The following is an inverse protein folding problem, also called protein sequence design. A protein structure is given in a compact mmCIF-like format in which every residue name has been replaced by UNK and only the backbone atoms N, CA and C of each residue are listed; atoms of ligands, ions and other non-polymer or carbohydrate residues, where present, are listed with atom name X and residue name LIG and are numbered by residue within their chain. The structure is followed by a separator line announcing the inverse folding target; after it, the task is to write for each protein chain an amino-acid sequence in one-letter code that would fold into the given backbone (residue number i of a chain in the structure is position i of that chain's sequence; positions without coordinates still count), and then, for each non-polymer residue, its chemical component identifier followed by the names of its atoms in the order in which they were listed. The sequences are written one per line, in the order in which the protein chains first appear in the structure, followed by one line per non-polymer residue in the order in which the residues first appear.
data_IF_137097262046
#
_entry.id   IF_137097262046
#
_cell.length_a   1.000
_cell.length_b   1.000
_cell.length_c   1.000
_cell.angle_alpha   90.00
_cell.angle_beta   90.00
_cell.angle_gamma   90.00
#
_symmetry.space_group_name_H-M   'P 1'
#
loop_
_entity.id
_entity.type
_entity.pdbx_description
1 polymer ?
#
# COMPACT_ATOMS: atom_id res chain seq x y z
N UNK A 1 -13.88 -10.83 -9.40
CA UNK A 1 -14.35 -11.06 -8.20
C UNK A 1 -15.42 -12.12 -7.85
N UNK A 2 -16.84 -11.64 -8.52
CA UNK A 2 -18.12 -12.56 -8.33
C UNK A 2 -17.87 -13.48 -8.25
N UNK A 3 -17.12 -14.48 -9.30
CA UNK A 3 -17.01 -15.69 -9.52
C UNK A 3 -16.59 -16.34 -7.81
N UNK A 4 -16.04 -15.94 -6.95
CA UNK A 4 -15.66 -16.23 -5.38
C UNK A 4 -16.32 -15.52 -4.59
N UNK A 5 -17.78 -14.78 -4.68
CA UNK A 5 -18.77 -14.85 -4.50
C UNK A 5 -18.17 -13.48 -2.67
N UNK A 6 -16.62 -12.65 -3.53
CA UNK A 6 -15.66 -12.07 -2.38
C UNK A 6 -16.83 -10.52 -1.47
N UNK A 7 -16.63 -10.49 -0.23
CA UNK A 7 -16.97 -9.34 0.07
C UNK A 7 -15.97 -8.47 0.58
N UNK A 8 -16.35 -7.20 0.71
CA UNK A 8 -15.31 -6.09 1.42
C UNK A 8 -14.34 -6.60 2.41
N UNK A 9 -14.68 -7.22 3.40
CA UNK A 9 -14.23 -7.67 4.75
C UNK A 9 -13.19 -8.92 3.61
N UNK A 10 -13.13 -10.14 3.44
CA UNK A 10 -12.49 -11.26 2.64
C UNK A 10 -11.07 -10.93 2.42
N UNK A 11 -10.94 -9.50 2.42
CA UNK A 11 -9.33 -8.90 1.74
C UNK A 11 -8.79 -8.07 3.40
N UNK A 12 -9.34 -7.71 4.12
CA UNK A 12 -8.91 -7.58 5.22
C UNK A 12 -7.73 -8.24 6.56
N UNK A 13 -7.11 -7.57 6.20
CA UNK A 13 -5.66 -7.83 6.96
C UNK A 13 -4.57 -8.91 5.53
N UNK A 14 -5.21 -8.92 4.94
CA UNK A 14 -4.24 -9.63 3.71
C UNK A 14 -2.65 -8.80 3.57
N UNK A 15 -3.22 -7.89 4.24
CA UNK A 15 -2.02 -6.67 3.47
C UNK A 15 -0.75 -6.81 4.20
N UNK A 16 -1.17 -7.26 5.93
CA UNK A 16 -0.20 -7.80 6.74
C UNK A 16 0.38 -9.38 6.36
N UNK A 17 0.10 -9.77 5.17
CA UNK A 17 0.54 -11.33 5.05
C UNK A 17 2.15 -11.16 4.59
N UNK A 18 2.35 -9.49 3.78
CA UNK A 18 4.07 -9.71 3.05
C UNK A 18 4.66 -9.65 4.62
N UNK A 19 3.59 -8.81 5.56
CA UNK A 19 4.65 -8.32 7.08
C UNK A 19 5.27 -9.42 7.85
N UNK A 20 4.81 -10.70 6.99
CA UNK A 20 4.97 -11.92 7.62
C UNK A 20 6.68 -12.83 7.45
N UNK A 21 6.33 -12.31 6.22
CA UNK A 21 8.19 -12.81 5.53
C UNK A 21 9.27 -12.09 6.61
N UNK A 22 10.20 -12.62 7.19
CA UNK A 22 11.13 -12.40 7.78
C UNK A 22 11.76 -11.28 7.18
N UNK A 23 11.77 -9.98 7.89
CA UNK A 23 12.89 -8.75 7.57
C UNK A 23 11.82 -8.02 6.78
N UNK A 24 10.31 -7.88 6.23
CA UNK A 24 9.84 -7.39 5.80
C UNK A 24 9.54 -5.84 6.48
N UNK A 25 9.89 -4.65 6.06
CA UNK A 25 9.56 -3.60 7.06
C UNK A 25 8.17 -2.46 6.52
N UNK A 26 7.66 -3.57 5.41
CA UNK A 26 7.04 -2.32 4.40
C UNK A 26 5.98 -3.38 3.65
N UNK A 27 4.74 -3.55 3.95
CA UNK A 27 3.81 -3.89 2.68
C UNK A 27 2.40 -3.20 2.27
N UNK A 28 2.49 -3.52 0.80
CA UNK A 28 1.00 -2.80 0.06
C UNK A 28 0.28 -3.97 -0.48
N UNK A 29 -0.95 -3.48 -0.32
CA UNK A 29 -2.06 -4.14 -1.11
C UNK A 29 -3.24 -2.95 -2.55
N UNK A 30 -3.19 -3.68 -3.32
CA UNK A 30 -3.70 -2.84 -4.42
C UNK A 30 -5.09 -3.40 -4.97
N UNK A 31 -6.24 -3.04 -4.53
CA UNK A 31 -7.50 -3.64 -5.03
C UNK A 31 -8.00 -2.38 -5.82
N UNK A 32 -8.55 -3.15 -7.33
CA UNK A 32 -9.16 -2.37 -7.91
C UNK A 32 -10.81 -2.07 -7.76
N UNK A 33 -11.27 -1.04 -7.71
CA UNK A 33 -12.74 -0.88 -7.40
C UNK A 33 -13.44 -0.25 -8.87
N UNK A 34 -14.41 -0.11 -8.98
CA UNK A 34 -15.23 0.50 -10.54
C UNK A 34 -14.99 2.33 -10.45
N UNK A 35 -14.15 2.53 -9.80
CA UNK A 35 -13.69 4.37 -9.88
C UNK A 35 -12.57 4.59 -9.44
N UNK A 36 -11.50 3.68 -8.75
CA UNK A 36 -10.16 4.01 -7.97
C UNK A 36 -9.48 2.22 -7.53
N UNK A 37 -8.26 2.36 -8.06
CA UNK A 37 -7.14 1.52 -6.55
C UNK A 37 -7.49 1.69 -5.52
N UNK A 38 -7.63 0.78 -4.98
CA UNK A 38 -7.27 1.36 -3.04
C UNK A 38 -5.82 0.81 -3.31
N UNK A 39 -5.09 1.85 -2.55
CA UNK A 39 -3.88 1.33 -1.76
C UNK A 39 -3.86 1.14 -0.60
N UNK A 40 -3.65 0.07 0.47
CA UNK A 40 -3.37 -0.60 1.62
C UNK A 40 -1.93 -0.37 1.98
N UNK A 41 -1.26 -0.14 3.14
CA UNK A 41 0.19 0.15 3.66
C UNK A 41 0.25 -0.31 4.96
N UNK A 42 0.50 -1.12 5.11
CA UNK A 42 1.48 -1.85 6.48
C UNK A 42 3.20 -1.58 6.46
N UNK A 43 3.57 -1.14 7.93
CA UNK A 43 4.82 -1.52 8.34
C UNK A 43 5.53 -2.04 9.30
N UNK A 44 6.22 -2.35 10.00
CA UNK A 44 6.86 -2.80 10.97
C UNK A 44 7.85 -1.77 11.68
N UNK A 45 8.65 -1.21 12.93
CA UNK A 45 9.90 -0.75 13.19
C UNK A 45 9.62 0.87 12.64
N UNK A 46 10.50 1.42 11.88
CA UNK A 46 10.83 2.56 11.68
C UNK A 46 9.87 3.28 10.27
N UNK A 47 9.40 2.75 9.53
CA UNK A 47 9.24 3.43 8.24
C UNK A 47 7.60 3.94 8.24
N UNK A 48 7.45 4.96 8.25
CA UNK A 48 6.47 5.84 8.47
C UNK A 48 5.61 5.53 6.89
N UNK A 49 4.67 4.78 6.84
CA UNK A 49 3.65 4.72 5.81
C UNK A 49 2.54 5.81 5.64
N UNK A 50 2.08 6.55 6.89
CA UNK A 50 0.89 7.49 6.12
C UNK A 50 1.96 8.81 6.03
N UNK A 51 3.74 8.93 6.10
CA UNK A 51 4.01 9.87 5.55
C UNK A 51 4.09 9.34 3.69
N UNK A 52 4.32 8.63 3.29
CA UNK A 52 4.42 7.72 2.58
C UNK A 52 2.56 7.75 1.83
N UNK A 53 1.54 7.67 2.08
CA UNK A 53 0.80 7.90 1.56
C UNK A 53 0.18 8.89 1.50
N UNK A 54 0.08 10.32 2.12
CA UNK A 54 0.24 11.40 1.98
C UNK A 54 1.01 11.78 0.09
N UNK A 55 2.50 11.26 0.42
CA UNK A 55 2.97 11.97 -0.28
C UNK A 55 2.93 11.51 -1.69
N UNK A 56 2.98 10.36 -1.64
CA UNK A 56 2.44 9.66 -3.34
C UNK A 56 1.17 9.36 -4.07
N UNK A 57 0.58 8.77 -2.47
CA UNK A 57 -1.42 8.52 -3.29
C UNK A 57 -2.59 9.28 -2.57
N UNK A 58 -2.40 10.32 -2.43
CA UNK A 58 -3.70 11.74 -1.84
C UNK A 58 -3.95 10.82 -0.81
N UNK A 59 -3.68 10.44 0.42
CA UNK A 59 -3.80 9.44 1.47
C UNK A 59 -3.67 9.91 2.74
N UNK A 60 -3.52 9.08 3.63
CA UNK A 60 -3.24 8.82 4.98
C UNK A 60 -3.54 8.07 5.69
N UNK A 61 -3.34 8.21 7.23
CA UNK A 61 -3.52 6.77 8.23
C UNK A 61 -2.97 7.18 9.43
N UNK A 62 -1.75 6.36 9.60
CA UNK A 62 -1.24 5.99 11.26
C UNK A 62 -0.14 5.72 10.59
N UNK A 63 1.26 5.86 11.57
CA UNK A 63 2.39 5.60 11.11
C UNK A 63 3.04 4.27 10.07
N UNK A 64 2.21 2.93 10.58
CA UNK A 64 2.15 1.90 10.66
C UNK A 64 1.05 1.28 9.86
N UNK A 65 -0.02 1.77 9.71
CA UNK A 65 -0.98 1.65 8.51
C UNK A 65 -1.80 2.53 8.10
N UNK A 66 -1.79 3.23 6.73
CA UNK A 66 -2.23 4.08 6.42
C UNK A 66 -2.93 3.63 4.53
N UNK A 67 -3.41 4.56 3.96
CA UNK A 67 -3.82 3.85 2.86
C UNK A 67 -4.14 5.30 1.69
N UNK A 68 -4.46 4.92 0.66
CA UNK A 68 -4.83 6.08 -0.54
C UNK A 68 -5.62 5.95 -1.57
N UNK A 69 -5.51 6.54 -2.88
CA UNK A 69 -6.23 6.29 -3.62
C UNK A 69 -5.37 6.47 -5.09
N UNK A 70 -5.56 5.47 -6.07
CA UNK A 70 -4.74 6.20 -7.63
C UNK A 70 -5.78 5.79 -8.49
N UNK A 71 -5.99 6.54 -9.34
CA UNK A 71 -7.06 6.82 -10.30
C UNK A 71 -6.10 6.18 -11.53
N UNK A 72 -4.71 5.96 -11.63
CA UNK A 72 -4.45 5.52 -12.93
C UNK A 72 -4.41 3.57 -12.98
N UNK A 73 -3.96 3.28 -13.91
CA UNK A 73 -4.89 1.78 -14.67
C UNK A 73 -3.73 1.28 -13.31
N UNK A 74 -3.60 -0.33 -13.25
CA UNK A 74 -3.53 -1.19 -11.85
C UNK A 74 -1.99 -0.98 -12.73
N UNK A 75 -1.46 -1.06 -13.66
CA UNK A 75 -0.01 -1.22 -14.07
C UNK A 75 0.69 -0.08 -13.49
N UNK A 76 0.02 0.75 -14.01
CA UNK A 76 0.85 1.99 -13.57
C UNK A 76 0.07 2.59 -12.53
N UNK A 77 -0.24 2.45 -11.66
CA UNK A 77 -0.17 2.29 -10.33
C UNK A 77 1.12 1.32 -9.31
N UNK A 78 1.49 0.45 -10.16
CA UNK A 78 2.12 -0.67 -9.70
C UNK A 78 3.98 -0.12 -10.38
N UNK A 79 3.68 0.79 -11.22
CA UNK A 79 4.85 0.89 -11.49
C UNK A 79 5.28 2.32 -10.77
N UNK A 80 4.06 3.29 -10.30
CA UNK A 80 4.30 4.57 -9.58
C UNK A 80 4.96 4.03 -8.43
N UNK A 81 4.27 2.78 -7.66
CA UNK A 81 4.75 2.48 -6.47
C UNK A 81 6.30 2.72 -5.76
N UNK A 82 6.31 1.59 -7.23
CA UNK A 82 8.18 0.94 -7.36
C UNK A 82 8.76 2.11 -7.17
N UNK A 83 8.52 3.37 -8.01
CA UNK A 83 9.41 4.39 -8.09
C UNK A 83 9.10 5.57 -6.55
N UNK A 84 7.67 5.45 -6.34
CA UNK A 84 7.84 5.90 -5.20
C UNK A 84 8.52 5.50 -3.78
N UNK A 85 8.58 3.80 -3.77
CA UNK A 85 9.50 3.15 -2.59
C UNK A 85 11.15 3.19 -3.06
N UNK A 86 11.63 3.67 -4.27
CA UNK A 86 12.69 3.75 -4.54
C UNK A 86 13.13 5.30 -4.22
N UNK A 87 12.37 6.19 -4.52
CA UNK A 87 12.87 7.51 -3.98
C UNK A 87 12.74 7.26 -2.34
N UNK A 88 11.87 6.97 -1.76
CA UNK A 88 11.50 7.04 -0.21
C UNK A 88 12.81 6.66 0.38
N UNK A 89 13.04 5.51 -0.34
CA UNK A 89 14.12 4.74 0.40
C UNK A 89 15.44 5.77 -0.26
N UNK A 90 15.60 6.27 -0.76
CA UNK A 90 16.88 7.03 -1.09
C UNK A 90 17.04 8.32 -0.23
N UNK A 91 15.55 8.52 0.49
CA UNK A 91 15.31 9.77 1.49
C UNK A 91 15.71 9.17 3.01
N UNK A 92 16.07 7.93 3.14
CA UNK A 92 16.33 7.24 4.43
C UNK A 92 14.83 7.01 5.31
N UNK A 93 13.51 6.94 4.17
CA UNK A 93 12.45 6.65 4.55
C UNK A 93 12.27 5.41 5.00
N UNK A 94 12.84 4.22 4.94
CA UNK A 94 13.38 2.79 5.21
C UNK A 94 14.45 2.33 6.16
N UNK A 95 14.42 2.93 6.49
CA UNK A 95 15.96 2.76 7.68
C UNK A 95 14.71 2.30 9.12
#
# INVERSE_FOLDING_TARGET
MRRFQFQPGDSEGFVNYALTIKSMKMSAIFIATHKFIRVSLRSRGGVDVDLFARKYFNGGGHRNAAGGKSFMTMRETIEHFKRSVAEFAAQGGLD
#
